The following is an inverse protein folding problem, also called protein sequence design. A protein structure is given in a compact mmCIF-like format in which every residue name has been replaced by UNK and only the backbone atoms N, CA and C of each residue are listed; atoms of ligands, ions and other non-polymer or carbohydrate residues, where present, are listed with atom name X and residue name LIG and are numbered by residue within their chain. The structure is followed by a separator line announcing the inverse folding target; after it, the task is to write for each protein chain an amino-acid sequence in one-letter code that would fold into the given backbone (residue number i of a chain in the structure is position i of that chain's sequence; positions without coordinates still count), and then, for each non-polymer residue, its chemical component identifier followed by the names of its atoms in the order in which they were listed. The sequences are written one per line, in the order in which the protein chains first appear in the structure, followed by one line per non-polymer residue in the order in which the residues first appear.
data_IF_974022807422
#
_entry.id   IF_974022807422
#
_cell.length_a   1.000
_cell.length_b   1.000
_cell.length_c   1.000
_cell.angle_alpha   90.00
_cell.angle_beta   90.00
_cell.angle_gamma   90.00
#
_symmetry.space_group_name_H-M   'P 1'
#
loop_
_entity.id
_entity.type
_entity.pdbx_description
1 polymer ?
#
# COMPACT_ATOMS: atom_id res chain seq x y z
N UNK A 1 24.65 8.73 20.20
CA UNK A 1 23.22 7.84 19.44
C UNK A 1 22.44 8.58 19.42
N UNK A 2 21.84 9.67 18.50
CA UNK A 2 20.77 10.31 18.51
C UNK A 2 20.58 11.03 17.04
N UNK A 3 20.56 10.38 15.79
CA UNK A 3 20.36 10.71 14.66
C UNK A 3 19.27 10.00 13.69
N UNK A 4 18.56 9.07 14.01
CA UNK A 4 17.87 7.89 13.76
C UNK A 4 16.62 8.49 13.77
N UNK A 5 16.54 9.69 15.30
CA UNK A 5 14.43 10.03 15.47
C UNK A 5 14.58 11.07 14.34
N UNK A 6 15.26 11.64 13.56
CA UNK A 6 15.15 13.10 12.62
C UNK A 6 14.43 12.69 11.81
N UNK A 7 14.79 11.27 10.85
CA UNK A 7 14.31 11.36 9.88
C UNK A 7 13.74 9.83 9.51
N UNK A 8 13.01 9.28 10.57
CA UNK A 8 12.07 7.58 10.94
C UNK A 8 10.98 8.69 11.51
N UNK A 9 9.86 7.78 11.23
CA UNK A 9 8.62 7.71 11.94
C UNK A 9 7.02 8.50 11.24
N UNK A 10 6.08 8.28 11.27
CA UNK A 10 4.53 8.26 10.76
C UNK A 10 4.83 9.34 9.85
N UNK A 11 5.30 10.75 10.36
CA UNK A 11 5.25 11.85 9.52
C UNK A 11 6.31 11.49 8.22
N UNK A 12 7.40 10.81 8.12
CA UNK A 12 8.27 10.61 6.92
C UNK A 12 7.57 9.46 6.29
N UNK A 13 6.97 8.45 7.15
CA UNK A 13 6.35 7.65 6.35
C UNK A 13 5.22 8.25 5.23
N UNK A 14 4.31 9.23 5.85
CA UNK A 14 3.26 9.81 5.38
C UNK A 14 3.93 10.76 4.06
N UNK A 15 4.53 11.46 4.37
CA UNK A 15 5.46 12.52 3.00
C UNK A 15 5.94 12.23 2.34
N UNK A 16 6.80 11.06 2.31
CA UNK A 16 7.13 10.08 1.04
C UNK A 16 5.92 9.49 0.44
N UNK A 17 4.95 8.65 1.39
CA UNK A 17 3.63 8.46 0.42
C UNK A 17 2.84 9.37 -0.30
N UNK A 18 2.77 10.69 -0.19
CA UNK A 18 2.06 11.98 -0.39
C UNK A 18 3.01 12.32 -1.46
N UNK A 19 4.23 11.94 -1.42
CA UNK A 19 5.19 12.92 -2.28
C UNK A 19 5.40 11.61 -3.45
N UNK A 20 5.31 10.19 -3.60
CA UNK A 20 4.79 9.82 -4.50
C UNK A 20 4.43 9.76 -5.35
N UNK A 21 2.78 10.05 -5.21
CA UNK A 21 1.57 10.16 -5.49
C UNK A 21 2.02 11.67 -6.66
N UNK A 22 2.71 12.49 -6.20
CA UNK A 22 3.19 13.57 -6.77
C UNK A 22 3.97 13.19 -7.57
N UNK A 23 4.77 12.48 -7.80
CA UNK A 23 6.23 12.69 -8.28
C UNK A 23 5.13 11.93 -9.78
N UNK A 24 4.53 10.68 -9.47
CA UNK A 24 3.56 9.47 -10.28
C UNK A 24 3.01 10.84 -11.23
N UNK A 25 2.12 11.71 -10.81
CA UNK A 25 1.23 12.44 -11.33
C UNK A 25 2.60 13.15 -12.32
N UNK A 26 3.49 13.69 -12.23
CA UNK A 26 4.36 14.58 -12.92
C UNK A 26 5.14 13.15 -13.60
N UNK A 27 5.10 11.79 -14.15
CA UNK A 27 5.48 11.18 -14.65
C UNK A 27 6.96 10.57 -14.78
N UNK A 28 7.17 10.67 -13.26
CA UNK A 28 8.55 10.38 -12.72
C UNK A 28 8.53 9.12 -11.82
N UNK A 29 7.98 7.89 -12.87
CA UNK A 29 7.78 6.76 -12.38
C UNK A 29 9.04 5.86 -11.08
N UNK A 30 10.33 6.21 -11.83
CA UNK A 30 11.39 5.82 -10.76
C UNK A 30 11.52 6.63 -9.41
N UNK A 31 11.65 7.84 -9.25
CA UNK A 31 11.54 8.66 -7.97
C UNK A 31 10.34 8.11 -7.52
N UNK A 32 9.09 7.72 -8.23
CA UNK A 32 7.95 7.52 -7.38
C UNK A 32 7.75 6.29 -6.86
N UNK A 33 8.29 5.39 -7.07
CA UNK A 33 8.68 4.58 -6.74
C UNK A 33 9.48 4.01 -5.73
N UNK A 34 10.69 4.52 -5.89
CA UNK A 34 11.68 5.24 -4.12
C UNK A 34 11.19 5.44 -3.10
N UNK A 35 10.27 6.60 -3.64
CA UNK A 35 9.81 7.23 -2.70
C UNK A 35 8.36 6.28 -2.04
N UNK A 36 7.49 5.61 -3.02
CA UNK A 36 6.69 4.61 -2.15
C UNK A 36 6.85 3.49 -1.60
N UNK A 37 8.93 3.40 -2.05
CA UNK A 37 9.33 2.26 -1.17
C UNK A 37 10.30 2.55 0.03
N UNK A 38 10.16 3.70 0.81
CA UNK A 38 10.71 4.45 1.63
C UNK A 38 9.50 4.69 2.58
N UNK A 39 8.44 5.14 1.80
CA UNK A 39 6.79 5.15 2.69
C UNK A 39 6.57 3.42 3.40
N UNK A 40 6.99 2.41 2.40
CA UNK A 40 6.12 1.41 2.43
C UNK A 40 7.39 0.85 4.20
N UNK A 41 8.78 1.01 3.56
CA UNK A 41 9.67 0.34 4.89
C UNK A 41 9.34 1.08 6.45
N UNK A 42 9.03 2.58 6.27
CA UNK A 42 8.69 3.38 7.42
C UNK A 42 7.05 2.42 7.90
N UNK A 43 6.75 2.32 7.35
CA UNK A 43 5.10 2.17 7.39
C UNK A 43 5.55 0.69 8.43
N UNK A 44 5.96 -0.47 7.63
CA UNK A 44 6.04 -1.97 8.33
C UNK A 44 7.04 -1.52 9.47
N UNK A 45 8.02 -0.93 9.48
CA UNK A 45 8.88 -0.54 10.87
C UNK A 45 7.76 -0.05 12.25
N UNK A 46 6.89 0.20 11.88
CA UNK A 46 5.93 0.57 12.57
C UNK A 46 5.01 -0.13 13.09
N UNK A 47 4.64 -1.04 12.50
CA UNK A 47 3.92 -2.31 12.35
C UNK A 47 4.14 -2.86 13.40
N UNK A 48 3.91 -3.33 14.79
CA UNK A 48 4.15 -4.05 15.54
C UNK A 48 4.37 -5.63 15.20
N UNK A 49 5.71 -6.04 15.34
CA UNK A 49 6.05 -7.13 14.94
C UNK A 49 5.30 -8.51 15.37
N UNK A 50 4.49 -9.25 14.46
CA UNK A 50 3.02 -9.82 15.18
C UNK A 50 3.08 -10.25 16.40
N UNK A 51 2.32 -9.56 17.73
CA UNK A 51 2.30 -10.07 18.75
C UNK A 51 0.83 -11.04 18.70
N UNK A 52 1.35 -11.62 18.20
CA UNK A 52 -0.33 -12.45 18.22
C UNK A 52 -1.14 -12.18 19.73
N UNK A 53 -2.51 -12.41 18.93
CA UNK A 53 -3.89 -12.66 19.93
C UNK A 53 -4.32 -10.78 19.55
N UNK A 54 -5.57 -11.08 18.36
CA UNK A 54 -7.25 -10.87 19.08
C UNK A 54 -7.31 -10.47 20.42
N UNK A 55 -7.71 -9.49 20.41
CA UNK A 55 -8.47 -9.11 21.41
C UNK A 55 -8.90 -7.37 22.11
N UNK A 56 -10.34 -7.13 21.11
CA UNK A 56 -11.35 -5.67 22.06
C UNK A 56 -10.83 -5.25 21.88
N UNK A 57 -9.78 -4.35 20.81
CA UNK A 57 -9.20 -2.64 21.85
C UNK A 57 -10.11 -1.96 20.36
N UNK A 58 -10.67 -0.65 21.18
CA UNK A 58 -11.63 0.33 21.25
C UNK A 58 -11.41 1.01 19.82
N UNK A 59 -11.88 1.86 19.49
CA UNK A 59 -11.23 2.40 18.50
C UNK A 59 -10.95 3.25 18.14
N UNK A 60 -9.42 3.88 17.76
CA UNK A 60 -8.45 4.47 17.62
C UNK A 60 -8.78 5.65 16.97
N UNK A 61 -8.03 6.67 17.50
CA UNK A 61 -8.66 7.65 16.79
C UNK A 61 -7.56 7.81 15.74
N UNK A 62 -8.07 8.43 14.70
CA UNK A 62 -7.19 8.82 13.47
C UNK A 62 -5.46 9.08 13.70
N UNK A 63 -5.37 10.27 15.05
CA UNK A 63 -3.88 10.33 15.02
C UNK A 63 -2.97 9.02 15.80
N UNK A 64 -3.94 8.42 16.60
CA UNK A 64 -3.40 7.23 17.20
C UNK A 64 -3.02 6.38 17.03
N UNK A 65 -3.88 5.80 15.51
CA UNK A 65 -3.72 4.85 14.54
C UNK A 65 -2.63 5.19 13.82
N UNK A 66 -2.12 6.04 13.34
CA UNK A 66 -1.06 6.79 12.48
C UNK A 66 0.61 6.58 13.74
N UNK A 67 0.11 6.93 14.84
CA UNK A 67 0.82 6.59 15.83
C UNK A 67 1.64 5.10 15.89
N UNK A 68 0.98 4.59 16.21
CA UNK A 68 0.68 2.89 16.49
C UNK A 68 1.26 1.77 15.33
N UNK A 69 0.81 2.35 14.07
CA UNK A 69 1.20 2.00 13.15
C UNK A 69 -0.63 1.56 12.44
N UNK A 70 -0.59 1.33 10.93
CA UNK A 70 -2.25 0.92 10.41
C UNK A 70 -1.86 0.17 9.57
N UNK A 71 -1.94 -1.07 9.45
CA UNK A 71 -1.99 -2.25 8.58
C UNK A 71 -2.35 -1.91 6.73
N UNK A 72 -3.74 -1.12 7.05
CA UNK A 72 -4.15 -0.58 6.03
C UNK A 72 -3.49 0.87 4.89
N UNK A 73 -2.61 1.51 5.67
CA UNK A 73 -1.32 2.64 4.90
C UNK A 73 -0.03 1.42 4.39
N UNK A 74 0.04 0.34 5.13
CA UNK A 74 1.23 -0.52 4.02
C UNK A 74 0.17 -1.14 2.88
N UNK A 75 -1.18 -1.79 3.17
CA UNK A 75 -1.67 -1.89 2.27
C UNK A 75 -1.88 -0.53 0.83
N UNK A 76 -1.95 0.48 1.19
CA UNK A 76 -2.47 1.56 0.27
C UNK A 76 -1.29 1.60 -0.57
N UNK A 77 0.20 1.58 0.28
CA UNK A 77 0.85 1.68 -0.36
C UNK A 77 1.14 0.87 -1.00
N UNK A 78 1.25 -0.44 -1.02
CA UNK A 78 1.41 -1.33 -2.20
C UNK A 78 -0.07 -1.23 -3.00
N UNK A 79 -1.09 -0.99 -2.64
CA UNK A 79 -1.57 -0.42 -3.76
C UNK A 79 -1.42 0.86 -4.65
N UNK A 80 -0.70 1.51 -4.31
CA UNK A 80 0.22 2.33 -5.25
C UNK A 80 1.68 1.80 -6.33
N UNK A 81 2.23 1.26 -5.18
CA UNK A 81 3.36 0.18 -6.14
C UNK A 81 3.04 -0.47 -6.99
N UNK A 82 1.84 -0.89 -6.81
CA UNK A 82 1.11 -2.15 -8.16
C UNK A 82 0.56 -1.05 -8.84
N UNK A 83 0.47 -0.28 -8.93
CA UNK A 83 -0.41 1.00 -9.88
C UNK A 83 1.08 1.87 -10.64
N UNK A 84 1.90 1.94 -10.14
CA UNK A 84 3.40 2.57 -10.80
C UNK A 84 3.95 1.21 -11.32
N UNK A 85 3.62 0.23 -10.89
CA UNK A 85 4.35 -1.33 -11.87
C UNK A 85 3.38 -0.95 -12.76
N UNK A 86 2.22 -1.12 -13.03
CA UNK A 86 1.11 -1.38 -13.93
C UNK A 86 1.33 -0.12 -14.67
N UNK A 87 1.60 1.38 -14.55
CA UNK A 87 1.90 2.27 -15.29
C UNK A 87 3.33 2.25 -16.35
N UNK A 88 4.12 0.72 -15.94
CA UNK A 88 5.12 0.88 -16.79
C UNK A 88 5.48 -0.71 -17.65
N UNK A 89 3.91 -1.12 -17.22
CA UNK A 89 4.26 -2.80 -18.27
C UNK A 89 4.62 -3.79 -17.09
N UNK A 90 5.20 -3.39 -15.72
CA UNK A 90 5.60 -4.74 -14.77
C UNK A 90 4.44 -5.36 -14.15
N UNK A 91 3.55 -6.18 -15.41
CA UNK A 91 2.26 -6.56 -14.98
C UNK A 91 2.38 -7.94 -13.75
N UNK A 92 3.37 -8.64 -13.77
CA UNK A 92 3.64 -9.44 -12.75
C UNK A 92 3.83 -8.77 -11.44
N UNK A 93 4.30 -7.80 -11.38
CA UNK A 93 4.73 -7.13 -10.09
C UNK A 93 4.05 -6.52 -9.56
N UNK A 94 3.24 -5.86 -10.46
CA UNK A 94 1.81 -4.82 -10.21
C UNK A 94 0.65 -6.41 -9.44
N UNK A 95 0.90 -7.17 -10.19
CA UNK A 95 0.03 -8.12 -9.49
C UNK A 95 0.22 -8.84 -7.81
N UNK A 96 1.45 -8.90 -7.75
CA UNK A 96 1.99 -9.28 -6.77
C UNK A 96 1.80 -8.03 -5.70
N UNK A 97 2.01 -6.88 -5.96
CA UNK A 97 1.47 -5.51 -4.86
C UNK A 97 0.07 -5.76 -4.85
N UNK A 98 -0.96 -5.95 -5.74
CA UNK A 98 -2.43 -5.91 -5.56
C UNK A 98 -2.92 -6.63 -4.64
N UNK A 99 -2.13 -8.10 -4.78
CA UNK A 99 -2.83 -9.20 -3.86
C UNK A 99 -2.64 -9.11 -2.57
N UNK A 100 -0.75 -8.24 -1.91
CA UNK A 100 -0.79 -8.42 -1.35
C UNK A 100 -1.28 -7.26 -0.03
N UNK A 101 -2.16 -6.00 -1.24
CA UNK A 101 -2.99 -5.11 -0.85
C UNK A 101 -4.30 -5.74 -0.72
N UNK A 102 -4.94 -6.60 -1.32
CA UNK A 102 -6.12 -7.04 -1.10
C UNK A 102 -6.21 -8.13 0.16
N UNK A 103 -4.83 -8.70 0.17
CA UNK A 103 -4.87 -9.52 1.47
C UNK A 103 -5.32 -8.83 2.85
N UNK A 104 -4.05 -7.55 3.45
CA UNK A 104 -4.39 -6.54 4.38
C UNK A 104 -5.64 -6.30 4.29
N UNK A 105 -6.39 -5.79 3.33
CA UNK A 105 -7.58 -4.71 3.47
C UNK A 105 -8.98 -5.89 3.73
N UNK A 106 -8.81 -7.12 2.58
CA UNK A 106 -10.24 -8.43 3.60
C UNK A 106 -9.89 -8.35 5.05
N UNK A 107 -8.27 -9.00 5.62
CA UNK A 107 -8.18 -9.12 6.80
C UNK A 107 -8.87 -7.99 7.90
N UNK A 108 -9.02 -6.46 7.34
CA UNK A 108 -9.26 -5.39 8.25
C UNK A 108 -10.40 -4.97 7.85
N UNK A 109 -11.12 -5.65 7.13
CA UNK A 109 -12.85 -5.62 6.57
C UNK A 109 -13.01 -3.80 6.05
N UNK A 110 -11.76 -3.33 5.18
CA UNK A 110 -11.89 -2.38 4.16
C UNK A 110 -12.38 -2.27 3.19
N UNK A 111 -13.28 -2.94 2.86
CA UNK A 111 -14.63 -3.01 1.69
C UNK A 111 -14.27 -1.99 0.75
N UNK A 112 -14.30 -0.83 1.08
CA UNK A 112 -14.15 0.32 0.07
C UNK A 112 -13.09 0.19 -0.69
N UNK A 113 -11.86 -0.09 -0.34
CA UNK A 113 -10.16 0.01 -1.03
C UNK A 113 -10.44 -1.63 -1.44
N UNK A 114 -10.99 -2.80 -0.66
CA UNK A 114 -10.95 -3.91 -1.70
C UNK A 114 -11.38 -3.69 -3.33
N UNK A 115 -12.49 -3.13 -3.57
CA UNK A 115 -13.07 -2.94 -4.36
C UNK A 115 -11.97 -1.81 -5.00
N UNK A 116 -11.81 -1.07 -4.76
CA UNK A 116 -10.64 -0.24 -5.64
C UNK A 116 -9.54 -1.40 -6.09
N UNK A 117 -8.99 -1.93 -5.06
CA UNK A 117 -7.56 -2.79 -5.72
C UNK A 117 -8.38 -4.32 -6.40
N UNK A 118 -8.99 -4.56 -6.23
CA UNK A 118 -10.01 -6.02 -7.23
C UNK A 118 -9.96 -5.34 -8.51
N UNK A 119 -10.74 -3.76 -9.06
CA UNK A 119 -10.84 -2.93 -10.04
C UNK A 119 -9.29 -3.40 -11.01
N UNK A 120 -8.55 -3.05 -10.69
CA UNK A 120 -6.88 -2.72 -10.95
C UNK A 120 -6.73 -3.99 -11.15
N UNK A 121 -6.68 -5.29 -10.52
CA UNK A 121 -6.11 -6.57 -10.64
C UNK A 121 -6.77 -7.26 -11.53
N UNK A 122 -8.19 -6.58 -12.09
CA UNK A 122 -9.02 -7.08 -13.54
C UNK A 122 -8.06 -6.14 -14.36
N UNK A 123 -7.84 -5.18 -14.22
CA UNK A 123 -7.74 -4.32 -15.61
C UNK A 123 -6.36 -4.63 -15.99
N UNK A 124 -5.32 -5.10 -14.67
CA UNK A 124 -4.13 -6.10 -15.23
C UNK A 124 -4.03 -7.52 -16.07
N UNK A 125 -5.08 -8.21 -15.47
CA UNK A 125 -5.68 -9.15 -16.26
C UNK A 125 -6.22 -9.12 -17.45
N UNK A 126 -6.67 -7.87 -17.92
CA UNK A 126 -7.00 -7.66 -19.06
C UNK A 126 -6.16 -7.05 -19.94
N UNK A 127 -4.93 -6.66 -19.57
CA UNK A 127 -3.91 -5.99 -19.98
C UNK A 127 -3.01 -7.50 -20.43
N UNK A 128 -3.28 -8.49 -20.04
CA UNK A 128 -2.22 -10.03 -20.26
C UNK A 128 -3.54 -10.43 -21.09
N UNK A 129 -4.36 -10.19 -21.96
CA UNK A 129 -5.13 -10.93 -22.21
C UNK A 129 -5.81 -12.29 -21.03
N UNK A 130 -5.85 -12.25 -20.04
CA UNK A 130 -6.63 -13.37 -19.13
C UNK A 130 -7.85 -12.73 -18.90
N UNK A 131 -8.44 -12.84 -19.67
CA UNK A 131 -10.24 -12.65 -19.84
C UNK A 131 -11.06 -13.18 -18.28
N UNK A 132 -10.80 -14.60 -18.69
CA UNK A 132 -11.17 -15.64 -17.51
C UNK A 132 -11.31 -14.81 -15.78
N UNK A 133 -9.72 -14.65 -15.97
CA UNK A 133 -9.55 -13.92 -14.76
C UNK A 133 -10.39 -12.66 -14.42
N UNK A 134 -10.19 -11.60 -15.29
CA UNK A 134 -10.40 -10.24 -14.96
C UNK A 134 -11.87 -10.75 -15.11
N UNK A 135 -12.45 -11.11 -15.58
CA UNK A 135 -14.06 -11.46 -14.75
C UNK A 135 -14.57 -11.53 -13.33
N UNK A 136 -13.76 -11.98 -12.73
CA UNK A 136 -13.64 -12.47 -11.31
C UNK A 136 -13.76 -10.79 -10.14
N UNK A 137 -13.39 -10.00 -10.89
CA UNK A 137 -12.83 -8.75 -10.08
C UNK A 137 -13.62 -7.93 -10.91
N UNK A 138 -14.35 -7.64 -12.26
CA UNK A 138 -15.14 -6.78 -12.90
C UNK A 138 -16.86 -6.92 -12.57
#
# INVERSE_FOLDING_TARGET
MRQASVNGGPAWARLYFLQSYMLWQEGKYDEARHAANEALHLFEEMLPEQRHQHGNAAPLTRMRRTLEGDPVDVARTHRLLGALANSVGQLTEALMHFNTALSILEEHDHKREVAHVSCNVGYVHLQKAEHEEAQLFL
#
